data_IF_119985873831
#
_entry.id   IF_119985873831
#
_cell.length_a   1.000
_cell.length_b   1.000
_cell.length_c   1.000
_cell.angle_alpha   90.00
_cell.angle_beta   90.00
_cell.angle_gamma   90.00
#
_symmetry.space_group_name_H-M   'P 1'
#
loop_
_entity.id
_entity.type
_entity.pdbx_description
1 polymer ?
#
# COMPACT_ATOMS: atom_id res chain seq x y z
N UNK A 1 -0.15 -24.38 -27.48
CA UNK A 1 -0.74 -22.88 -28.31
C UNK A 1 -1.60 -23.15 -27.47
N UNK A 2 -1.91 -22.28 -26.32
CA UNK A 2 -3.00 -21.80 -25.55
C UNK A 2 -3.53 -20.68 -26.06
N UNK A 3 -5.06 -20.44 -26.43
CA UNK A 3 -5.56 -19.50 -27.19
C UNK A 3 -6.50 -18.94 -26.22
N UNK A 4 -5.39 -17.55 -26.15
CA UNK A 4 -6.23 -16.85 -25.29
C UNK A 4 -7.55 -15.67 -25.80
N UNK A 5 -8.48 -16.35 -26.28
CA UNK A 5 -9.61 -15.44 -26.69
C UNK A 5 -11.11 -15.54 -25.79
N UNK A 6 -11.32 -14.88 -25.00
CA UNK A 6 -12.95 -14.92 -24.93
C UNK A 6 -12.60 -13.15 -23.74
N UNK A 7 -13.44 -12.41 -24.67
CA UNK A 7 -13.64 -11.03 -23.86
C UNK A 7 -14.23 -11.05 -22.84
N UNK A 8 -13.58 -10.30 -21.87
CA UNK A 8 -14.05 -9.90 -20.12
C UNK A 8 -15.18 -8.98 -20.22
N UNK A 9 -16.50 -9.61 -20.06
CA UNK A 9 -17.47 -8.72 -19.79
C UNK A 9 -17.20 -7.57 -18.90
N UNK A 10 -17.70 -6.00 -18.80
CA UNK A 10 -17.29 -4.93 -18.43
C UNK A 10 -18.70 -4.81 -17.36
N UNK A 11 -17.90 -5.56 -16.04
CA UNK A 11 -19.47 -5.10 -15.30
C UNK A 11 -18.57 -4.72 -13.69
N UNK A 12 -17.24 -5.06 -13.71
CA UNK A 12 -16.68 -3.80 -12.77
C UNK A 12 -15.86 -2.04 -12.73
N UNK A 13 -16.13 -1.39 -13.71
CA UNK A 13 -15.74 -0.44 -13.60
C UNK A 13 -16.69 0.65 -12.91
N UNK A 14 -17.72 0.67 -12.15
CA UNK A 14 -18.47 1.81 -11.43
C UNK A 14 -18.06 2.40 -10.04
N UNK A 15 -17.04 2.40 -9.66
CA UNK A 15 -16.30 2.66 -8.52
C UNK A 15 -14.62 3.54 -8.37
N UNK A 16 -14.76 4.14 -10.18
CA UNK A 16 -13.51 5.37 -10.06
C UNK A 16 -14.49 6.46 -10.25
N UNK A 17 -14.46 7.01 -9.39
CA UNK A 17 -15.00 8.66 -8.83
C UNK A 17 -14.23 9.56 -10.35
N UNK A 18 -14.97 10.23 -11.25
CA UNK A 18 -14.51 10.63 -12.23
C UNK A 18 -13.82 12.06 -11.68
N UNK A 19 -12.32 11.77 -12.56
CA UNK A 19 -11.35 13.10 -12.22
C UNK A 19 -11.52 14.31 -12.97
N UNK A 20 -11.55 15.42 -12.53
CA UNK A 20 -11.49 16.70 -13.39
C UNK A 20 -10.57 16.98 -13.45
N UNK A 21 -10.26 17.82 -15.03
CA UNK A 21 -9.21 18.20 -15.38
C UNK A 21 -8.75 19.64 -14.50
N UNK A 22 -7.33 19.40 -13.52
CA UNK A 22 -6.88 21.07 -13.01
C UNK A 22 -5.73 20.53 -11.97
N UNK A 23 -4.77 19.40 -12.37
CA UNK A 23 -3.94 18.75 -11.45
C UNK A 23 -2.45 19.58 -11.37
N UNK A 24 -2.49 20.66 -10.67
CA UNK A 24 -1.34 21.65 -10.34
C UNK A 24 -0.87 21.45 -8.25
N UNK A 25 -1.90 20.88 -7.82
CA UNK A 25 -1.82 20.68 -6.27
C UNK A 25 -2.77 19.50 -5.65
N UNK A 26 -3.14 18.31 -6.63
CA UNK A 26 -3.99 17.65 -5.37
C UNK A 26 -2.70 16.57 -4.41
N UNK A 27 -3.56 16.75 -3.08
CA UNK A 27 -2.42 15.94 -2.03
C UNK A 27 -2.39 14.41 -2.38
N UNK A 28 -1.54 13.82 -2.03
CA UNK A 28 -0.88 12.34 -2.39
C UNK A 28 -2.17 11.93 -1.76
N UNK A 29 -3.02 10.71 -2.37
CA UNK A 29 -4.07 10.11 -2.12
C UNK A 29 -3.81 8.64 -0.86
N UNK A 30 -4.31 8.71 -0.64
CA UNK A 30 -4.46 7.17 0.07
C UNK A 30 -5.28 6.26 -0.56
N UNK A 31 -4.46 5.04 -0.89
CA UNK A 31 -5.41 3.59 -1.26
C UNK A 31 -5.75 2.92 0.04
N UNK A 32 -6.78 2.34 0.47
CA UNK A 32 -7.13 1.96 0.99
C UNK A 32 -7.11 0.31 0.45
N UNK A 33 -6.74 -0.09 1.31
CA UNK A 33 -6.38 -2.12 1.43
C UNK A 33 -7.56 -2.54 1.67
N UNK A 34 -8.66 -2.60 0.76
CA UNK A 34 -9.94 -3.65 0.73
C UNK A 34 -9.32 -4.84 0.66
N UNK A 35 -9.43 -5.79 1.76
CA UNK A 35 -9.12 -6.74 1.97
C UNK A 35 -10.07 -7.68 0.86
N UNK A 36 -9.84 -9.18 0.12
CA UNK A 36 -10.36 -10.05 -0.39
C UNK A 36 -11.15 -10.40 0.62
N UNK A 37 -12.52 -10.73 0.40
CA UNK A 37 -13.14 -12.39 0.81
C UNK A 37 -12.52 -12.79 2.33
N UNK A 38 -12.35 -12.24 3.00
CA UNK A 38 -11.47 -12.68 4.11
C UNK A 38 -9.93 -13.36 3.90
N UNK A 39 -9.61 -12.66 2.52
CA UNK A 39 -8.21 -12.77 2.45
C UNK A 39 -7.08 -11.54 3.16
N UNK A 40 -5.49 -11.65 4.02
CA UNK A 40 -5.08 -10.49 4.47
C UNK A 40 -4.76 -9.97 3.47
N UNK A 41 -4.93 -9.70 2.55
CA UNK A 41 -4.66 -8.92 1.04
C UNK A 41 -5.48 -8.32 0.06
N UNK A 42 -5.67 -7.22 -0.72
CA UNK A 42 -6.45 -6.85 -1.54
C UNK A 42 -5.52 -7.34 -2.73
N UNK A 43 -6.24 -8.01 -3.51
CA UNK A 43 -5.80 -8.74 -4.93
C UNK A 43 -6.83 -7.33 -5.96
N UNK A 44 -5.64 -7.42 -6.89
CA UNK A 44 -6.00 -6.55 -8.28
C UNK A 44 -5.10 -6.91 -10.00
N UNK A 45 -5.83 -6.71 -10.68
CA UNK A 45 -5.85 -7.15 -11.95
C UNK A 45 -5.86 -6.03 -13.02
N UNK A 46 -5.03 -5.32 -13.78
CA UNK A 46 -5.24 -4.33 -14.31
C UNK A 46 -4.87 -4.03 -15.86
N UNK A 47 -5.78 -4.66 -17.00
CA UNK A 47 -5.20 -4.50 -17.96
C UNK A 47 -5.77 -3.21 -18.83
N UNK A 48 -5.22 -2.02 -19.39
CA UNK A 48 -5.66 -0.79 -19.43
C UNK A 48 -4.61 -0.21 -20.91
N UNK A 49 -5.31 0.19 -21.33
CA UNK A 49 -3.74 1.23 -22.61
C UNK A 49 -3.73 2.13 -21.81
N UNK A 50 -2.14 2.63 -22.24
CA UNK A 50 -1.94 4.09 -21.00
C UNK A 50 -2.54 4.31 -19.67
N UNK A 51 -2.11 2.87 -19.01
CA UNK A 51 -2.60 2.96 -17.15
C UNK A 51 -2.00 4.03 -16.91
N UNK A 52 -2.41 4.53 -15.78
CA UNK A 52 -1.99 5.47 -14.81
C UNK A 52 -2.50 5.58 -13.48
N UNK A 53 -1.60 5.26 -12.47
CA UNK A 53 -1.73 5.32 -11.02
C UNK A 53 -1.34 6.63 -10.60
N UNK A 54 -1.65 7.72 -10.08
CA UNK A 54 -1.22 8.65 -9.54
C UNK A 54 -0.97 8.34 -8.58
N UNK A 55 -0.28 9.63 -7.59
CA UNK A 55 0.78 9.67 -6.91
C UNK A 55 -0.04 9.23 -5.43
N UNK A 56 0.11 8.21 -4.70
CA UNK A 56 -0.61 7.49 -3.40
C UNK A 56 0.42 6.84 -2.42
N UNK A 57 -0.15 6.07 -1.73
CA UNK A 57 0.56 5.77 -0.37
C UNK A 57 -0.64 4.54 0.17
N UNK A 58 -0.09 3.72 0.49
CA UNK A 58 -0.81 2.93 1.54
C UNK A 58 0.38 2.07 2.53
N UNK A 59 -0.61 1.23 3.67
CA UNK A 59 0.16 1.03 4.96
C UNK A 59 0.78 -0.55 4.72
N UNK A 60 -0.04 -1.56 3.52
CA UNK A 60 0.67 -2.45 3.23
C UNK A 60 1.62 -2.58 2.35
N UNK A 61 2.49 -3.63 1.99
CA UNK A 61 3.12 -4.21 1.36
C UNK A 61 2.57 -4.07 -0.08
N UNK A 62 3.06 -3.88 -1.06
CA UNK A 62 2.71 -4.18 -2.45
C UNK A 62 3.61 -4.83 -2.72
N UNK A 63 2.96 -5.70 -4.31
CA UNK A 63 3.59 -6.84 -4.63
C UNK A 63 2.97 -7.00 -6.15
N UNK A 64 3.66 -6.20 -7.04
CA UNK A 64 3.31 -6.13 -8.62
C UNK A 64 4.12 -6.87 -9.43
N UNK A 65 3.27 -7.77 -10.60
CA UNK A 65 3.77 -8.46 -11.80
C UNK A 65 3.45 -7.51 -13.06
N UNK A 66 4.19 -7.27 -13.84
CA UNK A 66 4.20 -6.78 -15.38
C UNK A 66 3.98 -7.97 -16.08
N UNK A 67 2.79 -8.64 -16.01
CA UNK A 67 2.26 -9.69 -17.41
C UNK A 67 2.73 -9.20 -18.61
N UNK A 68 2.49 -8.36 -19.36
CA UNK A 68 2.76 -7.50 -20.60
C UNK A 68 2.96 -6.23 -20.54
N UNK A 69 3.89 -5.70 -21.45
CA UNK A 69 4.29 -4.52 -21.45
C UNK A 69 5.89 -4.08 -21.37
N UNK A 70 5.93 -2.93 -22.09
CA UNK A 70 7.75 -2.41 -22.22
C UNK A 70 7.66 -1.33 -21.42
N UNK A 71 8.93 -1.02 -20.85
CA UNK A 71 8.93 0.28 -20.14
C UNK A 71 8.09 0.90 -19.41
N UNK A 72 7.43 0.47 -18.30
CA UNK A 72 6.44 0.84 -17.20
C UNK A 72 7.07 2.13 -16.53
N UNK A 73 6.69 2.78 -16.25
CA UNK A 73 6.98 3.77 -15.28
C UNK A 73 6.71 3.43 -14.08
N UNK A 74 7.16 3.40 -13.05
CA UNK A 74 6.82 3.73 -11.23
C UNK A 74 7.87 4.01 -10.93
N UNK A 75 7.44 4.96 -10.20
CA UNK A 75 8.24 6.56 -9.05
C UNK A 75 7.79 5.79 -7.62
N UNK A 76 8.84 5.21 -7.22
CA UNK A 76 8.61 4.94 -5.56
C UNK A 76 9.67 5.67 -4.78
N UNK A 77 9.21 6.36 -4.01
CA UNK A 77 9.69 6.88 -2.49
C UNK A 77 10.94 8.27 -3.46
N UNK A 78 9.72 8.81 -4.47
CA UNK A 78 10.91 9.68 -5.91
C UNK A 78 12.00 9.26 -6.63
N UNK A 79 12.20 7.91 -6.82
CA UNK A 79 12.82 7.28 -7.74
C UNK A 79 11.92 6.70 -8.75
N UNK A 80 12.79 6.90 -9.97
CA UNK A 80 11.81 6.40 -10.76
C UNK A 80 12.62 4.89 -11.26
N UNK A 81 11.56 3.36 -11.30
CA UNK A 81 12.06 2.14 -12.15
C UNK A 81 11.42 2.56 -13.39
N UNK A 82 12.02 1.32 -14.12
CA UNK A 82 11.73 1.07 -15.29
C UNK A 82 11.27 -0.55 -15.40
N UNK A 83 10.18 -0.78 -15.85
CA UNK A 83 10.07 -2.33 -15.52
C UNK A 83 9.35 -2.95 -17.35
N UNK A 84 9.77 -4.31 -17.40
CA UNK A 84 9.04 -4.84 -18.98
C UNK A 84 8.17 -6.02 -18.31
N UNK A 85 7.99 -6.61 -19.34
CA UNK A 85 6.96 -7.90 -19.44
C UNK A 85 7.87 -8.96 -18.47
N UNK A 86 7.18 -9.62 -17.37
CA UNK A 86 7.77 -10.54 -16.84
C UNK A 86 9.04 -10.22 -15.51
N UNK A 87 8.92 -8.59 -15.36
CA UNK A 87 9.45 -8.02 -14.07
C UNK A 87 8.42 -7.85 -12.60
N UNK A 88 8.74 -8.57 -11.65
CA UNK A 88 7.95 -8.76 -10.76
C UNK A 88 8.84 -7.25 -9.54
N UNK A 89 8.24 -6.55 -8.80
CA UNK A 89 8.88 -5.44 -7.85
C UNK A 89 7.95 -5.46 -6.45
N UNK A 90 8.79 -4.66 -5.79
CA UNK A 90 7.88 -4.32 -4.33
C UNK A 90 7.40 -2.62 -4.09
N UNK A 91 6.52 -1.98 -3.50
CA UNK A 91 6.54 -1.17 -2.47
C UNK A 91 6.33 -1.36 -1.10
N UNK A 92 7.12 -1.06 -0.48
CA UNK A 92 7.10 -1.06 0.93
C UNK A 92 6.09 -0.46 1.24
N UNK A 93 6.05 -0.65 2.74
CA UNK A 93 4.89 0.09 3.92
C UNK A 93 5.41 1.59 3.53
N UNK A 94 4.11 2.42 3.66
CA UNK A 94 3.70 3.66 3.45
C UNK A 94 4.67 4.65 2.46
N UNK A 95 5.87 4.01 1.68
CA UNK A 95 6.14 4.58 0.51
C UNK A 95 4.66 4.95 -0.38
N UNK A 96 5.88 6.58 -0.87
CA UNK A 96 4.62 7.28 -1.86
C UNK A 96 5.23 6.81 -2.96
N UNK A 97 4.45 6.11 -4.17
CA UNK A 97 4.67 5.91 -5.54
C UNK A 97 3.55 6.33 -6.55
N UNK A 98 4.06 6.31 -7.42
CA UNK A 98 2.78 6.11 -8.59
C UNK A 98 3.01 4.92 -10.08
N UNK A 99 2.68 5.27 -10.86
CA UNK A 99 2.92 4.15 -12.10
C UNK A 99 2.21 4.81 -12.99
N UNK A 100 3.20 4.90 -14.27
CA UNK A 100 2.56 5.16 -15.68
C UNK A 100 2.83 4.69 -16.76
N UNK A 101 2.15 4.13 -17.39
CA UNK A 101 2.39 3.37 -18.48
C UNK A 101 2.67 4.50 -19.73
N UNK A 102 2.99 4.11 -20.88
CA UNK A 102 3.31 4.72 -22.31
C UNK A 102 1.91 5.28 -22.91
N UNK A 103 1.51 6.14 -23.56
CA UNK A 103 0.63 6.85 -23.55
C UNK A 103 0.00 5.81 -25.33
N UNK A 104 0.68 5.05 -25.91
CA UNK A 104 0.13 4.36 -26.90
C UNK A 104 0.37 3.12 -26.93
N UNK A 105 0.62 2.37 -25.40
CA UNK A 105 1.04 0.89 -25.49
C UNK A 105 0.21 0.42 -24.35
N UNK A 106 -0.50 -0.61 -24.29
CA UNK A 106 -1.17 -1.50 -23.92
C UNK A 106 -0.11 -2.16 -22.67
N UNK A 107 -0.61 -2.69 -21.52
CA UNK A 107 -0.04 -2.86 -20.45
C UNK A 107 -1.43 -3.94 -18.86
N UNK A 108 -0.48 -5.08 -19.00
CA UNK A 108 -1.32 -6.14 -17.60
C UNK A 108 -0.49 -5.92 -16.89
N UNK A 109 -0.53 -5.32 -15.50
CA UNK A 109 -0.24 -5.43 -14.46
C UNK A 109 -1.41 -6.30 -13.48
N UNK A 110 -0.95 -7.14 -12.49
CA UNK A 110 -1.68 -7.92 -11.45
C UNK A 110 -0.31 -7.74 -10.07
N UNK A 111 -1.28 -7.72 -9.00
CA UNK A 111 -0.36 -7.32 -7.82
C UNK A 111 -1.58 -7.77 -6.69
N UNK A 112 -0.89 -7.36 -5.38
CA UNK A 112 -1.38 -7.65 -4.20
C UNK A 112 -0.87 -6.56 -3.08
N UNK A 113 -1.79 -6.13 -2.35
CA UNK A 113 -1.32 -5.31 -1.17
C UNK A 113 -1.71 -6.16 0.07
N UNK A 114 -0.63 -6.60 0.49
CA UNK A 114 -0.77 -7.49 1.71
C UNK A 114 -0.87 -6.54 3.07
N UNK A 115 -2.36 -6.65 3.87
CA UNK A 115 -2.46 -6.09 5.09
C UNK A 115 -1.11 -6.10 6.00
N UNK A 116 -0.92 -4.73 6.28
CA UNK A 116 -0.26 -4.64 7.47
C UNK A 116 -0.24 -4.51 8.98
N UNK A 117 -1.31 -4.98 9.46
CA UNK A 117 -2.15 -5.34 10.35
C UNK A 117 -2.20 -6.91 10.46
N UNK A 118 -2.68 -7.33 9.35
CA UNK A 118 -2.30 -9.05 9.34
C UNK A 118 -0.81 -9.58 9.44
N UNK A 119 0.21 -8.78 8.94
CA UNK A 119 1.32 -9.51 9.08
C UNK A 119 2.16 -8.73 10.54
N UNK A 120 1.70 -7.95 10.84
CA UNK A 120 2.20 -7.46 12.12
C UNK A 120 1.88 -8.45 13.50
N UNK A 121 0.42 -8.91 13.19
CA UNK A 121 0.18 -9.51 14.14
C UNK A 121 0.04 -11.01 14.37
N UNK A 122 0.24 -11.59 12.80
CA UNK A 122 0.63 -13.10 12.59
C UNK A 122 2.76 -13.17 12.74
N UNK A 123 3.41 -12.14 12.14
CA UNK A 123 4.51 -12.04 11.75
C UNK A 123 4.93 -10.81 13.00
N UNK A 124 5.03 -10.72 13.79
CA UNK A 124 6.03 -9.75 14.64
C UNK A 124 7.13 -8.99 14.32
N UNK A 125 7.84 -10.03 13.73
CA UNK A 125 9.26 -9.50 13.46
C UNK A 125 8.83 -8.94 11.70
N UNK A 126 8.01 -8.91 11.21
CA UNK A 126 8.07 -8.27 10.02
C UNK A 126 7.86 -7.08 9.85
N UNK A 127 7.91 -6.13 11.18
CA UNK A 127 8.07 -4.62 11.42
C UNK A 127 9.71 -4.52 10.86
N UNK A 128 10.89 -5.35 11.35
CA UNK A 128 11.88 -4.71 10.90
C UNK A 128 12.34 -5.32 9.21
N UNK A 129 11.46 -5.62 8.58
CA UNK A 129 11.59 -6.04 7.21
C UNK A 129 11.78 -4.77 6.37
N UNK A 130 12.46 -5.01 6.04
CA UNK A 130 13.17 -3.74 4.41
C UNK A 130 12.71 -4.60 3.15
N UNK A 131 11.88 -4.02 2.10
CA UNK A 131 11.55 -5.06 1.13
C UNK A 131 12.89 -4.99 0.01
N UNK A 132 12.93 -6.06 -0.79
CA UNK A 132 14.44 -5.62 -1.45
C UNK A 132 14.34 -6.02 -2.76
N UNK A 133 13.36 -5.72 -3.65
CA UNK A 133 12.58 -6.25 -5.01
C UNK A 133 12.29 -5.30 -5.92
N UNK A 134 13.25 -4.38 -6.03
CA UNK A 134 13.33 -3.17 -7.19
C UNK A 134 13.70 -3.87 -8.57
N UNK A 135 14.56 -4.85 -8.53
CA UNK A 135 15.27 -5.39 -9.66
C UNK A 135 15.81 -6.46 -9.48
N UNK A 136 14.84 -8.08 -9.44
CA UNK A 136 14.80 -9.29 -8.57
C UNK A 136 15.77 -9.64 -9.94
N UNK A 137 16.45 -10.88 -10.22
CA UNK A 137 16.92 -11.87 -11.68
C UNK A 137 15.57 -12.67 -11.51
N UNK A 138 15.53 -12.40 -12.78
CA UNK A 138 14.47 -13.82 -13.56
C UNK A 138 14.87 -15.32 -13.09
N UNK A 139 16.03 -15.93 -13.16
CA UNK A 139 16.60 -16.85 -13.31
C UNK A 139 16.78 -17.41 -12.13
N UNK A 140 16.34 -16.87 -10.94
CA UNK A 140 16.18 -17.87 -9.80
C UNK A 140 15.55 -18.58 -9.71
N UNK A 141 15.77 -19.53 -8.48
CA UNK A 141 14.08 -20.58 -8.13
C UNK A 141 13.41 -19.89 -7.26
N UNK A 142 13.52 -18.97 -6.64
CA UNK A 142 12.83 -17.78 -5.84
C UNK A 142 11.68 -16.66 -6.31
N UNK A 143 12.57 -16.56 -7.95
CA UNK A 143 11.54 -15.69 -8.49
C UNK A 143 10.48 -16.31 -9.03
N UNK A 144 10.77 -17.72 -9.71
CA UNK A 144 9.82 -18.88 -10.41
C UNK A 144 9.01 -19.05 -9.65
N UNK A 145 9.08 -19.23 -8.09
CA UNK A 145 8.07 -20.12 -7.23
C UNK A 145 7.26 -18.71 -7.41
N UNK A 146 7.98 -17.18 -7.09
CA UNK A 146 6.72 -16.16 -6.04
C UNK A 146 6.01 -15.58 -7.65
N UNK A 147 6.53 -15.80 -8.98
CA UNK A 147 5.61 -15.48 -10.30
C UNK A 147 4.55 -16.73 -10.05
N UNK A 148 4.95 -17.90 -10.24
CA UNK A 148 3.97 -19.51 -10.04
C UNK A 148 3.16 -18.66 -9.02
N UNK A 149 3.03 -18.56 -7.75
CA UNK A 149 2.40 -17.77 -6.60
C UNK A 149 1.58 -17.19 -7.26
N UNK A 150 1.96 -16.05 -7.57
CA UNK A 150 0.95 -14.95 -8.21
C UNK A 150 0.25 -15.25 -9.17
N UNK A 151 0.60 -16.05 -10.44
CA UNK A 151 -0.03 -16.33 -10.87
C UNK A 151 -1.26 -17.53 -10.82
N UNK A 152 -0.77 -18.15 -9.93
CA UNK A 152 -1.94 -19.16 -8.96
C UNK A 152 -3.06 -18.85 -8.27
N UNK A 153 -2.57 -17.58 -7.53
CA UNK A 153 -3.61 -17.05 -7.08
C UNK A 153 -4.28 -15.93 -7.74
N UNK A 154 -3.46 -15.59 -8.84
CA UNK A 154 -4.55 -14.84 -9.94
C UNK A 154 -5.51 -15.55 -10.73
N UNK A 155 -5.70 -16.71 -10.79
CA UNK A 155 -6.27 -17.71 -11.45
C UNK A 155 -8.19 -18.10 -10.23
N UNK A 156 -7.14 -18.13 -9.42
CA UNK A 156 -7.63 -18.74 -8.01
C UNK A 156 -9.08 -18.10 -7.58
N UNK A 157 -8.61 -16.30 -7.94
CA UNK A 157 -10.03 -15.38 -7.52
C UNK A 157 -10.55 -15.01 -8.50
N UNK A 158 -10.19 -15.75 -9.60
CA UNK A 158 -11.38 -15.38 -10.43
C UNK A 158 -12.55 -16.63 -10.78
N UNK A 159 -12.70 -17.26 -9.77
CA UNK A 159 -13.64 -18.14 -9.01
C UNK A 159 -14.60 -17.91 -8.24
N UNK A 160 -15.55 -18.10 -7.79
CA UNK A 160 -16.68 -17.67 -6.53
C UNK A 160 -15.55 -18.34 -5.12
N UNK A 161 -15.47 -17.66 -4.33
CA UNK A 161 -14.00 -18.23 -3.12
C UNK A 161 -15.19 -18.47 -2.10
N UNK A 162 -14.99 -20.18 -2.62
CA UNK A 162 -15.25 -21.08 -1.38
C UNK A 162 -14.36 -21.13 -0.20
N UNK A 163 -14.73 -22.05 0.93
CA UNK A 163 -13.74 -22.21 1.91
C UNK A 163 -12.25 -22.91 1.44
N UNK A 164 -12.42 -23.95 0.53
CA UNK A 164 -11.79 -24.82 0.14
C UNK A 164 -10.55 -23.89 -0.93
N UNK A 165 -11.53 -23.12 -2.22
CA UNK A 165 -10.57 -22.07 -2.16
C UNK A 165 -9.57 -20.95 -1.74
N UNK A 166 -10.61 -20.75 -0.54
CA UNK A 166 -9.63 -19.67 0.00
C UNK A 166 -8.91 -20.21 0.45
N UNK A 167 -8.61 -21.87 0.96
CA UNK A 167 -7.23 -22.34 1.71
C UNK A 167 -5.87 -22.71 0.55
N UNK A 168 -6.40 -22.77 -0.66
CA UNK A 168 -5.80 -22.69 -1.48
C UNK A 168 -4.75 -21.22 -1.85
N UNK A 169 -5.49 -20.15 -1.73
CA UNK A 169 -5.41 -19.49 -2.01
C UNK A 169 -4.27 -19.00 -0.84
N UNK A 170 -4.46 -18.69 0.32
CA UNK A 170 -4.04 -18.54 1.72
C UNK A 170 -2.53 -19.68 1.55
N UNK A 171 -2.20 -21.27 1.30
CA UNK A 171 -1.12 -21.68 0.92
C UNK A 171 -0.22 -20.91 -0.36
N UNK A 172 -0.69 -20.29 -1.24
CA UNK A 172 0.18 -19.80 -2.48
C UNK A 172 0.70 -18.53 -1.45
N UNK A 173 -0.35 -17.80 -0.86
CA UNK A 173 0.52 -16.50 0.23
C UNK A 173 1.49 -16.96 0.84
N UNK A 174 0.96 -17.80 1.61
CA UNK A 174 1.76 -18.22 2.85
C UNK A 174 3.41 -18.73 2.21
N UNK A 175 3.51 -18.78 1.30
CA UNK A 175 4.62 -19.67 0.50
C UNK A 175 5.57 -18.18 -0.10
N UNK A 176 4.27 -17.20 -0.64
CA UNK A 176 5.32 -15.68 -1.42
C UNK A 176 5.56 -15.71 0.03
N UNK A 177 5.12 -15.24 1.28
CA UNK A 177 5.55 -14.21 2.37
C UNK A 177 6.76 -15.47 2.71
N UNK A 178 7.18 -16.66 2.99
CA UNK A 178 8.00 -17.27 3.47
C UNK A 178 9.41 -16.87 2.54
N UNK A 179 9.43 -16.76 1.34
CA UNK A 179 10.33 -16.02 0.12
C UNK A 179 10.40 -14.72 -0.11
N UNK A 180 9.54 -14.17 0.19
CA UNK A 180 10.04 -12.47 0.89
C UNK A 180 10.99 -12.60 2.11
N UNK A 181 10.20 -13.32 3.31
CA UNK A 181 11.40 -13.32 4.41
C UNK A 181 12.81 -13.53 4.01
N UNK A 182 12.67 -14.62 3.53
CA UNK A 182 14.08 -15.50 3.56
C UNK A 182 14.55 -14.57 2.26
N UNK A 183 14.67 -14.60 0.97
CA UNK A 183 15.19 -14.12 -0.44
C UNK A 183 15.28 -12.44 -0.45
N UNK A 184 13.99 -11.77 -0.40
CA UNK A 184 13.50 -10.75 -0.39
C UNK A 184 13.20 -9.55 0.45
N UNK A 185 13.97 -9.84 1.55
CA UNK A 185 13.72 -8.76 2.93
C UNK A 185 15.56 -8.49 3.48
N UNK A 186 15.46 -7.50 3.89
CA UNK A 186 16.57 -6.79 4.89
C UNK A 186 16.35 -7.12 6.00
N UNK A 187 16.80 -7.49 7.18
CA UNK A 187 16.50 -7.51 8.26
C UNK A 187 17.14 -6.03 8.93
N UNK A 188 16.52 -5.06 9.30
CA UNK A 188 17.30 -3.82 9.83
C UNK A 188 17.19 -3.98 11.23
N UNK A 189 18.28 -3.96 11.72
CA UNK A 189 18.78 -4.07 13.49
C UNK A 189 18.41 -1.92 13.53
N UNK A 190 17.37 -2.19 14.38
CA UNK A 190 16.50 -1.00 15.05
C UNK A 190 17.27 -0.26 15.23
N UNK A 191 18.96 -0.60 15.96
CA UNK A 191 19.87 0.53 16.03
C UNK A 191 20.50 1.64 15.02
N UNK A 192 20.17 1.01 14.03
CA UNK A 192 21.13 1.31 12.35
C UNK A 192 19.88 2.39 11.64
N UNK A 193 20.43 3.24 11.90
CA UNK A 193 19.40 4.54 10.50
C UNK A 193 19.63 3.91 8.92
N UNK A 194 19.01 3.67 8.15
CA UNK A 194 19.43 3.36 6.98
C UNK A 194 19.48 4.24 6.07
N UNK A 195 19.91 4.47 4.98
CA UNK A 195 20.17 5.26 4.45
C UNK A 195 19.27 6.11 3.85
N UNK A 196 17.53 6.56 4.41
CA UNK A 196 16.44 7.01 4.10
C UNK A 196 16.76 8.25 4.13
N UNK A 197 15.69 8.97 3.54
CA UNK A 197 15.65 10.21 3.12
C UNK A 197 14.96 10.35 4.78
N UNK A 198 15.58 11.88 5.31
CA UNK A 198 14.29 12.00 6.65
C UNK A 198 12.91 12.03 6.59
N UNK A 199 12.73 12.64 5.11
CA UNK A 199 11.13 12.24 5.16
C UNK A 199 10.43 11.12 5.16
N UNK A 200 11.46 9.66 4.60
CA UNK A 200 10.54 8.27 4.72
C UNK A 200 10.91 8.35 6.39
N UNK A 201 12.31 8.36 6.93
CA UNK A 201 11.87 8.01 8.45
C UNK A 201 10.93 8.85 8.96
N UNK A 202 10.53 9.82 9.00
CA UNK A 202 9.53 10.26 9.54
C UNK A 202 8.25 10.02 9.05
N UNK A 203 8.16 9.46 8.00
CA UNK A 203 6.65 8.87 7.66
C UNK A 203 6.57 7.31 8.56
N UNK A 204 7.71 6.70 7.81
CA UNK A 204 7.60 5.11 8.91
C UNK A 204 7.66 5.49 10.69
N UNK A 205 7.70 6.37 10.90
CA UNK A 205 8.06 6.70 12.27
C UNK A 205 6.54 7.34 12.55
N UNK A 206 5.68 8.18 11.87
CA UNK A 206 4.07 8.52 12.10
C UNK A 206 3.48 7.06 11.90
N UNK A 207 3.64 6.16 11.20
CA UNK A 207 2.75 5.00 10.48
C UNK A 207 3.14 4.19 11.92
N UNK A 208 4.16 4.07 12.47
CA UNK A 208 4.29 2.65 13.81
C UNK A 208 3.69 4.31 15.20
N UNK A 209 3.74 5.02 15.22
CA UNK A 209 3.35 6.03 16.44
C UNK A 209 2.13 6.66 16.21
N UNK A 210 1.18 6.56 15.19
CA UNK A 210 -0.12 7.41 15.01
C UNK A 210 -0.94 7.35 15.81
N UNK A 211 -1.04 6.25 16.68
CA UNK A 211 -1.90 6.05 18.09
C UNK A 211 -1.61 6.49 18.95
N UNK A 212 -0.45 6.75 19.22
CA UNK A 212 0.33 7.87 20.63
C UNK A 212 0.00 9.09 20.19
N UNK A 213 0.39 10.07 21.40
CA UNK A 213 -0.30 11.30 21.09
C UNK A 213 0.63 12.25 21.05
N UNK A 214 1.25 11.78 19.62
CA UNK A 214 2.54 12.21 18.89
C UNK A 214 1.90 13.41 18.37
N UNK A 215 2.44 14.83 18.24
CA UNK A 215 2.52 16.11 17.41
C UNK A 215 3.55 16.35 16.48
N UNK A 216 2.91 17.34 15.79
CA UNK A 216 4.36 18.01 15.11
C UNK A 216 5.45 18.72 15.70
N UNK A 217 5.65 18.74 17.15
CA UNK A 217 6.62 18.98 17.93
C UNK A 217 7.14 17.95 18.11
N UNK A 218 6.18 17.17 18.92
CA UNK A 218 7.14 15.95 19.52
C UNK A 218 8.30 15.07 18.33
N UNK A 219 7.59 14.73 17.82
CA UNK A 219 8.18 14.49 15.72
C UNK A 219 9.42 15.25 15.83
N UNK A 220 9.38 16.50 16.01
CA UNK A 220 10.28 16.99 15.30
C UNK A 220 11.24 17.11 16.79
N UNK A 221 11.23 17.25 17.57
CA UNK A 221 11.74 16.98 18.86
C UNK A 221 12.35 15.88 18.86
N UNK A 222 11.88 14.85 18.56
CA UNK A 222 12.58 13.32 18.46
C UNK A 222 13.11 13.33 17.31
N UNK A 223 13.91 13.77 16.10
CA UNK A 223 14.11 13.73 14.94
C UNK A 223 15.59 14.96 15.25
N UNK A 224 15.25 15.93 16.48
CA UNK A 224 16.22 16.70 16.31
C UNK A 224 16.11 18.08 15.57
N UNK A 225 15.16 18.33 14.57
CA UNK A 225 15.40 19.03 13.78
C UNK A 225 13.84 19.98 14.05
N UNK A 226 14.20 21.45 13.30
CA UNK A 226 12.40 22.56 13.99
C UNK A 226 11.79 21.55 12.55
N UNK A 227 10.40 22.36 13.55
CA UNK A 227 9.69 22.01 12.67
C UNK A 227 9.14 22.85 11.75
N UNK A 228 9.67 23.35 11.12
CA UNK A 228 9.76 24.21 9.87
C UNK A 228 10.68 23.19 8.97
N UNK A 229 11.76 22.72 9.09
CA UNK A 229 12.32 21.67 8.40
C UNK A 229 11.63 20.67 8.33
N UNK A 230 11.07 19.62 9.19
CA UNK A 230 10.48 18.62 9.40
C UNK A 230 9.35 18.93 8.25
N UNK A 231 8.50 19.86 8.58
CA UNK A 231 6.82 20.14 7.53
C UNK A 231 7.53 20.41 6.32
N UNK A 232 8.46 20.89 5.78
CA UNK A 232 9.22 21.29 4.80
C UNK A 232 9.71 19.84 3.69
N UNK A 233 10.45 19.06 4.62
CA UNK A 233 11.16 18.01 4.12
C UNK A 233 9.77 17.06 3.84
N UNK A 234 8.91 17.14 4.86
CA UNK A 234 7.83 15.80 4.40
C UNK A 234 6.65 16.44 3.66
N UNK A 235 6.71 17.96 3.57
CA UNK A 235 5.81 17.81 2.54
C UNK A 235 6.00 18.19 1.07
N UNK A 236 7.49 18.64 0.73
CA UNK A 236 8.17 18.18 -0.47
C UNK A 236 7.82 16.63 -0.88
N UNK A 237 8.03 15.60 -0.25
CA UNK A 237 7.70 14.04 -0.40
C UNK A 237 6.09 13.85 -0.72
N UNK A 238 5.34 14.25 0.69
CA UNK A 238 3.49 13.97 0.91
C UNK A 238 2.88 14.90 0.31
N UNK A 239 3.58 15.61 -0.16
CA UNK A 239 2.84 17.03 -0.87
C UNK A 239 1.68 17.35 0.24
N UNK A 240 1.66 17.26 1.48
CA UNK A 240 0.53 17.36 2.75
C UNK A 240 1.72 18.23 3.82
N UNK A 241 1.36 19.24 4.41
CA UNK A 241 1.96 19.49 5.62
C UNK A 241 1.69 18.56 6.72
N UNK A 242 2.32 18.34 7.63
CA UNK A 242 2.41 17.40 8.59
C UNK A 242 1.63 17.13 9.76
N UNK A 243 0.69 18.32 9.84
CA UNK A 243 0.00 18.25 10.66
C UNK A 243 -1.44 17.07 9.41
N UNK A 244 -1.38 17.59 8.69
CA UNK A 244 -2.60 16.90 7.65
C UNK A 244 -2.32 15.56 7.39
N UNK A 245 -0.88 15.45 7.09
CA UNK A 245 -0.14 14.01 7.13
C UNK A 245 -0.85 13.25 8.19
N UNK A 246 -0.25 13.46 9.77
CA UNK A 246 -0.59 12.74 10.73
C UNK A 246 -2.26 12.55 11.01
N UNK A 247 -2.97 13.59 10.63
CA UNK A 247 -4.16 13.27 10.51
C UNK A 247 -5.22 12.33 9.54
N UNK A 248 -4.44 12.25 8.86
CA UNK A 248 -4.79 11.51 7.49
C UNK A 248 -4.12 10.00 8.09
N UNK A 249 -3.42 9.61 8.68
CA UNK A 249 -2.98 8.63 8.80
C UNK A 249 -4.09 7.65 9.84
N UNK A 250 -4.48 8.75 11.38
CA UNK A 250 -4.72 8.68 12.29
C UNK A 250 -6.17 8.04 11.54
N UNK A 251 -6.88 8.65 10.71
CA UNK A 251 -8.29 8.98 10.52
C UNK A 251 -8.29 6.73 9.41
N UNK A 252 -7.61 6.88 8.54
CA UNK A 252 -6.87 5.37 7.95
C UNK A 252 -7.37 4.54 9.09
N UNK A 253 -6.60 4.51 10.13
CA UNK A 253 -6.47 3.36 11.37
C UNK A 253 -7.86 3.50 11.82
N UNK A 254 -7.80 4.58 12.33
CA UNK A 254 -9.86 4.51 13.04
C UNK A 254 -10.74 3.67 12.23
N UNK A 255 -10.71 4.13 10.40
CA UNK A 255 -11.57 3.48 9.85
C UNK A 255 -11.31 1.83 9.50
N UNK A 256 -9.62 1.54 9.75
CA UNK A 256 -9.62 -0.04 10.22
C UNK A 256 -10.49 -0.55 11.22
N UNK A 257 -10.06 -0.24 12.05
CA UNK A 257 -10.60 -0.64 13.60
C UNK A 257 -12.29 -0.37 13.51
N UNK A 258 -12.91 0.43 13.10
CA UNK A 258 -14.62 0.81 12.86
C UNK A 258 -15.11 -0.78 11.91
N UNK A 259 -13.82 -0.82 10.80
CA UNK A 259 -14.31 -2.26 9.78
C UNK A 259 -14.14 -3.44 10.49
N UNK A 260 -12.66 -3.71 11.43
CA UNK A 260 -12.51 -4.88 12.00
C UNK A 260 -12.99 -5.56 12.93
N UNK A 261 -13.32 -4.06 14.28
CA UNK A 261 -13.74 -4.25 15.45
C UNK A 261 -15.18 -4.23 16.31
N UNK A 262 -15.94 -4.36 17.42
CA UNK A 262 -16.81 -4.01 17.28
C UNK A 262 -16.45 -2.89 18.87
N UNK A 263 -15.23 -2.40 18.98
CA UNK A 263 -14.96 -1.12 19.40
C UNK A 263 -16.07 -0.05 19.40
N UNK A 264 -16.52 0.39 20.55
CA UNK A 264 -17.19 2.02 20.54
C UNK A 264 -16.55 3.21 19.74
N UNK A 265 -16.85 4.14 18.80
CA UNK A 265 -16.35 5.08 18.24
C UNK A 265 -15.42 6.16 19.41
N UNK A 266 -15.84 6.26 20.61
CA UNK A 266 -14.91 6.78 21.63
C UNK A 266 -13.74 6.03 21.83
N UNK A 267 -13.50 4.95 21.91
CA UNK A 267 -12.64 3.82 22.05
C UNK A 267 -11.69 4.22 21.03
N UNK A 268 -11.77 3.76 19.82
CA UNK A 268 -11.65 4.09 18.46
C UNK A 268 -10.85 5.60 18.44
N UNK A 269 -11.65 6.55 18.55
CA UNK A 269 -11.03 7.80 19.18
C UNK A 269 -9.78 7.82 19.45
N UNK A 270 -9.77 7.40 21.00
CA UNK A 270 -8.70 7.70 21.80
C UNK A 270 -7.66 6.77 21.12
N UNK A 271 -8.23 5.67 21.09
CA UNK A 271 -7.14 5.18 20.66
C UNK A 271 -6.15 5.48 19.14
N UNK A 272 -6.93 6.08 18.04
CA UNK A 272 -6.22 6.71 17.26
C UNK A 272 -5.72 8.25 17.47
N UNK A 273 -5.46 8.52 18.58
CA UNK A 273 -4.97 9.99 18.89
C UNK A 273 -5.75 11.04 18.90
N UNK A 274 -7.07 10.70 18.10
CA UNK A 274 -8.10 11.87 18.40
C UNK A 274 -8.39 12.31 19.99
N UNK A 275 -8.59 13.56 20.03
CA UNK A 275 -8.70 14.28 21.65
C UNK A 275 -10.20 13.46 21.65
N UNK A 276 -11.33 13.57 20.86
CA UNK A 276 -12.61 12.79 20.98
C UNK A 276 -13.09 12.33 20.57
N UNK A 277 -14.47 11.61 20.39
CA UNK A 277 -15.13 11.00 19.01
C UNK A 277 -15.65 11.97 18.44
N UNK A 278 -16.21 13.31 19.00
CA UNK A 278 -16.76 14.11 18.32
C UNK A 278 -15.96 14.78 17.15
N UNK A 279 -14.14 14.46 17.52
CA UNK A 279 -12.95 15.36 16.58
C UNK A 279 -13.06 14.07 15.42
N UNK A 280 -13.21 12.59 15.67
CA UNK A 280 -12.99 11.65 15.04
C UNK A 280 -14.81 12.08 13.80
N UNK A 281 -15.65 11.82 14.47
CA UNK A 281 -16.70 12.29 13.58
C UNK A 281 -16.35 13.33 12.36
N UNK A 282 -16.22 14.43 13.10
CA UNK A 282 -16.27 15.55 12.13
C UNK A 282 -14.99 15.39 11.46
N UNK A 283 -13.79 15.20 11.29
CA UNK A 283 -12.89 14.54 10.29
C UNK A 283 -13.02 13.85 9.43
N UNK A 284 -13.65 12.45 10.12
CA UNK A 284 -14.42 11.43 9.19
C UNK A 284 -15.39 11.82 8.46
N UNK A 285 -16.05 12.44 8.86
CA UNK A 285 -17.40 12.96 8.00
C UNK A 285 -16.63 13.40 6.41
N UNK A 286 -16.15 14.43 7.09
CA UNK A 286 -14.86 15.52 6.21
C UNK A 286 -14.27 14.79 5.17
N UNK A 287 -13.62 13.47 5.75
CA UNK A 287 -13.00 12.35 4.43
C UNK A 287 -13.68 11.79 3.67
N UNK A 288 -14.59 10.90 3.91
CA UNK A 288 -15.49 9.84 3.76
C UNK A 288 -16.86 10.26 2.82
N UNK A 289 -17.66 11.25 3.65
CA UNK A 289 -18.48 11.85 3.45
C UNK A 289 -20.12 11.11 4.29
N UNK A 290 -19.55 10.46 5.33
CA UNK A 290 -20.05 9.47 5.96
C UNK A 290 -19.64 9.47 7.31
N UNK A 291 -20.84 9.22 8.77
CA UNK A 291 -19.87 8.72 9.55
C UNK A 291 -19.03 7.60 10.09
N UNK A 292 -18.91 7.63 11.35
CA UNK A 292 -18.05 6.31 11.61
C UNK A 292 -19.34 5.25 12.19
N UNK A 293 -20.37 5.52 12.15
CA UNK A 293 -21.09 4.55 12.53
C UNK A 293 -22.14 4.08 11.38
N UNK A 294 -21.87 4.60 10.24
CA UNK A 294 -22.42 4.47 9.28
C UNK A 294 -21.76 3.93 8.22
#
# INVERSE_FOLDING_TARGET
MVSYGKAITPHFLKHLGTIHKGEKNMPIAYEEVDNLARLPFKFFKRANYAPKAPTHWHTGIEIDYLVSGEDFKVVIAGQTHHYNSGDIWAIDRSQIHAATGHKDRSYYVMGMIIDNNFLEKEYPSSKNWRIKMEHISRDTASYRQLRKNLITIAELVDHPISDSIRFLILSEFFQMIALIDSEYTEKIDVTTPPNQSLADTVIAYIANNSSTNITAQSIAEHFRISQVTLNKELSQVTKLPLGKYLKQVRLMHARYLLLSTNYSVAYIANYCGFSSAKVLERNFKAWKKMTPSQ
#
